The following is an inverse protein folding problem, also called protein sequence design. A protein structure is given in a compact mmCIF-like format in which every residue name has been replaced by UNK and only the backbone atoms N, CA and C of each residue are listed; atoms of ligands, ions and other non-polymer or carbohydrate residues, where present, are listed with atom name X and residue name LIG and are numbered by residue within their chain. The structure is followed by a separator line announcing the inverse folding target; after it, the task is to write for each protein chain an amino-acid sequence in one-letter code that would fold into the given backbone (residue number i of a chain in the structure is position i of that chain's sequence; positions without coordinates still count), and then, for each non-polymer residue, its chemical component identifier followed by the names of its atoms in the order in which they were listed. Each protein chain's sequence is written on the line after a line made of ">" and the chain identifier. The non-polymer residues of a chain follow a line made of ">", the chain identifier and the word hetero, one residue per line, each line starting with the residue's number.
data_IF_791663038733
#
_entry.id   IF_791663038733
#
_cell.length_a   1.000
_cell.length_b   1.000
_cell.length_c   1.000
_cell.angle_alpha   90.00
_cell.angle_beta   90.00
_cell.angle_gamma   90.00
#
_symmetry.space_group_name_H-M   'P 1'
#
loop_
_entity.id
_entity.type
_entity.pdbx_description
1 polymer ?
#
# COMPACT_ATOMS: atom_id res chain seq x y z
N UNK A 1 -32.11 -34.21 26.02
CA UNK A 1 -31.68 -32.56 25.71
C UNK A 1 -30.58 -32.69 26.43
N UNK A 2 -28.98 -33.34 25.62
CA UNK A 2 -28.01 -33.33 25.98
C UNK A 2 -26.95 -32.96 25.12
N UNK A 3 -26.90 -32.85 23.43
CA UNK A 3 -26.59 -32.71 22.84
C UNK A 3 -26.26 -31.39 21.75
N UNK A 4 -26.99 -30.40 22.12
CA UNK A 4 -27.21 -29.15 21.03
C UNK A 4 -26.03 -28.05 22.06
N UNK A 5 -25.52 -28.44 22.89
CA UNK A 5 -24.49 -27.55 23.61
C UNK A 5 -23.11 -27.23 23.10
N UNK A 6 -22.68 -28.68 22.29
CA UNK A 6 -21.65 -28.71 21.96
C UNK A 6 -21.76 -28.33 20.39
N UNK A 7 -22.88 -28.29 19.87
CA UNK A 7 -22.78 -27.90 18.81
C UNK A 7 -22.80 -26.03 18.01
N UNK A 8 -23.07 -25.56 19.55
CA UNK A 8 -23.17 -24.19 19.52
C UNK A 8 -21.95 -23.47 19.73
N UNK A 9 -21.14 -24.42 20.44
CA UNK A 9 -19.79 -23.65 20.63
C UNK A 9 -18.40 -24.65 19.31
N UNK A 10 -19.11 -24.77 18.60
CA UNK A 10 -18.13 -25.37 17.54
C UNK A 10 -18.40 -24.28 16.33
N UNK A 11 -19.96 -23.57 16.38
CA UNK A 11 -19.84 -22.74 15.40
C UNK A 11 -19.17 -21.12 15.74
N UNK A 12 -19.32 -20.92 16.67
CA UNK A 12 -18.83 -19.77 17.48
C UNK A 12 -17.51 -19.86 17.18
N UNK A 13 -16.60 -20.94 17.57
CA UNK A 13 -14.97 -20.81 17.05
C UNK A 13 -14.52 -20.87 15.89
N UNK A 14 -15.41 -20.91 14.81
CA UNK A 14 -14.71 -21.15 13.50
C UNK A 14 -15.53 -19.54 12.80
N UNK A 15 -16.08 -18.84 13.38
CA UNK A 15 -16.35 -17.29 13.40
C UNK A 15 -15.35 -16.30 13.53
N UNK A 16 -14.41 -16.99 14.24
CA UNK A 16 -12.92 -16.22 14.60
C UNK A 16 -12.04 -16.69 13.62
N UNK A 17 -10.68 -15.60 13.77
CA UNK A 17 -9.50 -15.91 12.81
C UNK A 17 -8.78 -16.08 11.60
N UNK A 18 -9.80 -15.47 10.50
CA UNK A 18 -9.43 -14.90 9.34
C UNK A 18 -9.68 -13.04 8.90
N UNK A 19 -9.02 -12.89 9.88
CA UNK A 19 -8.70 -11.44 8.90
C UNK A 19 -7.46 -11.58 7.33
N UNK A 20 -7.92 -11.35 6.57
CA UNK A 20 -7.20 -12.21 5.54
C UNK A 20 -6.07 -10.88 5.61
N UNK A 21 -5.22 -10.95 4.46
CA UNK A 21 -4.20 -9.74 4.41
C UNK A 21 -4.23 -8.74 4.57
N UNK A 22 -3.53 -7.77 4.92
CA UNK A 22 -3.07 -6.06 4.42
C UNK A 22 -2.33 -6.37 3.39
N UNK A 23 -2.75 -5.74 2.34
CA UNK A 23 -1.89 -5.91 0.88
C UNK A 23 -1.98 -4.19 0.24
N UNK A 24 -0.75 -3.92 -0.43
CA UNK A 24 -0.52 -3.05 -1.21
C UNK A 24 -0.56 -3.41 -2.78
N UNK A 25 -1.91 -3.10 -3.53
CA UNK A 25 -2.05 -3.80 -4.72
C UNK A 25 -1.90 -2.30 -6.24
N UNK A 26 -1.21 -2.43 -6.69
CA UNK A 26 -0.95 -1.71 -7.87
C UNK A 26 -0.64 -2.30 -9.30
N UNK A 27 -0.78 -1.34 -10.86
CA UNK A 27 -0.24 -2.04 -11.68
C UNK A 27 0.83 -0.69 -12.40
N UNK A 28 1.74 -1.61 -12.95
CA UNK A 28 3.30 -0.68 -13.46
C UNK A 28 2.51 -0.40 -15.21
N UNK A 29 2.93 0.23 -15.84
CA UNK A 29 2.91 0.47 -17.46
C UNK A 29 3.67 1.86 -17.63
N UNK A 30 4.58 1.54 -18.82
CA UNK A 30 5.00 2.56 -19.90
C UNK A 30 4.34 3.38 -20.27
N UNK A 31 4.30 4.30 -20.25
CA UNK A 31 3.63 5.37 -21.28
C UNK A 31 3.44 4.91 -22.61
N UNK A 32 2.77 5.12 -23.36
CA UNK A 32 3.00 4.46 -24.82
C UNK A 32 3.47 6.05 -25.56
N UNK A 33 4.38 5.45 -26.80
CA UNK A 33 5.11 6.42 -27.22
C UNK A 33 6.49 6.85 -26.51
N UNK A 34 6.98 6.25 -25.30
CA UNK A 34 7.80 6.16 -24.25
C UNK A 34 9.13 4.96 -25.19
N UNK A 35 9.45 4.95 -26.50
CA UNK A 35 9.58 3.94 -26.78
C UNK A 35 11.32 3.97 -27.55
N UNK A 36 11.82 5.68 -26.85
CA UNK A 36 13.77 5.32 -26.11
C UNK A 36 13.79 5.02 -24.69
N UNK A 37 12.78 4.53 -23.53
CA UNK A 37 13.45 4.44 -22.41
C UNK A 37 13.68 3.32 -22.62
N UNK A 38 14.54 2.92 -21.88
CA UNK A 38 15.51 1.66 -21.36
C UNK A 38 14.53 0.86 -19.93
N UNK A 39 13.72 1.76 -19.75
CA UNK A 39 12.77 1.36 -18.20
C UNK A 39 13.02 2.16 -17.79
N UNK A 40 11.91 2.00 -16.14
CA UNK A 40 12.38 2.49 -14.97
C UNK A 40 12.18 1.39 -13.97
N UNK A 41 12.66 1.64 -12.64
CA UNK A 41 13.26 0.83 -11.75
C UNK A 41 12.38 1.22 -10.61
N UNK A 42 11.42 1.11 -9.92
CA UNK A 42 10.05 1.03 -9.02
C UNK A 42 10.09 0.33 -8.15
N UNK A 43 10.34 0.72 -6.72
CA UNK A 43 10.32 0.29 -5.57
C UNK A 43 9.51 0.99 -4.64
N UNK A 44 9.24 -0.03 -3.51
CA UNK A 44 7.85 0.30 -2.54
C UNK A 44 9.11 0.26 -0.96
N UNK A 45 8.95 1.19 0.05
CA UNK A 45 9.45 1.26 1.04
C UNK A 45 8.17 1.05 2.45
N UNK A 46 8.41 0.56 3.48
CA UNK A 46 7.49 0.75 4.53
C UNK A 46 8.49 1.67 5.48
N UNK A 47 7.99 2.79 5.66
CA UNK A 47 8.79 3.43 7.11
C UNK A 47 8.11 3.36 8.49
N UNK A 48 8.53 3.19 9.81
CA UNK A 48 8.16 2.58 10.84
C UNK A 48 9.15 2.99 11.80
N UNK A 49 8.56 4.00 12.52
CA UNK A 49 9.63 4.35 13.57
C UNK A 49 11.41 4.40 13.52
N UNK A 50 11.15 5.26 12.86
CA UNK A 50 12.87 5.56 11.74
C UNK A 50 13.27 4.45 11.11
N UNK A 51 12.93 3.58 11.33
CA UNK A 51 13.34 2.08 10.31
C UNK A 51 12.38 2.46 8.68
N UNK A 52 13.21 1.99 7.38
CA UNK A 52 12.82 1.70 6.25
C UNK A 52 12.99 0.32 5.99
N UNK A 53 12.04 -0.17 5.40
CA UNK A 53 11.85 -1.70 4.50
C UNK A 53 11.80 -1.80 3.41
N UNK A 54 12.16 -1.96 2.62
CA UNK A 54 11.85 -1.95 1.03
C UNK A 54 11.09 -3.55 0.95
N UNK A 55 9.68 -3.29 0.63
CA UNK A 55 8.94 -4.29 0.14
C UNK A 55 8.50 -4.48 -1.11
N UNK A 56 9.01 -3.71 -2.19
CA UNK A 56 8.51 -4.21 -3.26
C UNK A 56 10.26 -3.47 -4.19
N UNK A 57 10.70 -4.16 -5.30
CA UNK A 57 11.61 -3.71 -6.65
C UNK A 57 10.67 -4.30 -7.49
N UNK A 58 10.70 -3.59 -9.16
CA UNK A 58 10.63 -4.09 -10.00
C UNK A 58 10.94 -2.76 -11.06
N UNK A 59 12.16 -3.47 -12.27
CA UNK A 59 11.93 -3.03 -13.45
C UNK A 59 11.37 -3.15 -14.47
N UNK A 60 11.12 -1.97 -15.06
CA UNK A 60 9.40 -1.99 -15.96
C UNK A 60 9.56 -1.30 -16.77
N UNK A 61 9.67 -1.88 -18.25
CA UNK A 61 10.77 -1.33 -19.46
C UNK A 61 9.34 -1.62 -20.91
N UNK A 62 8.26 -1.95 -20.24
CA UNK A 62 7.15 -2.06 -21.14
C UNK A 62 6.03 -1.44 -21.46
N UNK A 63 5.58 -1.20 -22.62
CA UNK A 63 5.01 -0.45 -22.95
C UNK A 63 3.74 -0.55 -23.11
N UNK A 64 2.95 -1.73 -21.80
CA UNK A 64 1.92 -2.49 -21.75
C UNK A 64 1.84 -2.55 -19.97
N UNK A 65 0.64 -2.38 -19.55
CA UNK A 65 0.41 -2.92 -18.22
C UNK A 65 0.63 -4.24 -17.66
N UNK A 66 1.26 -4.42 -16.48
CA UNK A 66 1.64 -5.10 -15.89
C UNK A 66 0.13 -6.13 -15.23
N UNK A 67 0.50 -7.54 -15.09
CA UNK A 67 -0.75 -7.86 -13.98
C UNK A 67 -0.64 -6.85 -12.69
N UNK A 68 -1.94 -7.29 -11.59
CA UNK A 68 -1.64 -6.47 -10.42
C UNK A 68 -0.70 -7.13 -9.69
N UNK A 69 0.31 -6.42 -9.10
CA UNK A 69 1.19 -6.44 -8.31
C UNK A 69 0.31 -6.82 -6.47
N UNK A 70 0.40 -7.90 -5.83
CA UNK A 70 0.46 -8.06 -4.94
C UNK A 70 1.47 -7.63 -3.94
N UNK A 71 1.80 -7.00 -3.05
CA UNK A 71 2.59 -6.90 -1.67
C UNK A 71 1.62 -6.86 -0.56
N UNK A 72 2.51 -8.22 0.59
CA UNK A 72 1.96 -8.47 1.74
C UNK A 72 2.55 -7.26 2.54
N UNK A 73 1.81 -6.31 3.43
CA UNK A 73 2.07 -5.61 4.32
C UNK A 73 1.56 -5.97 5.81
N UNK A 74 1.65 -7.55 6.34
CA UNK A 74 0.06 -7.65 7.38
C UNK A 74 1.64 -7.44 8.70
N UNK A 75 2.72 -7.33 8.70
CA UNK A 75 3.79 -6.76 9.58
C UNK A 75 3.30 -5.28 9.97
N UNK A 76 2.78 -4.69 9.73
CA UNK A 76 1.97 -3.35 9.92
C UNK A 76 1.02 -2.85 9.72
N UNK A 77 -0.57 -4.41 10.27
CA UNK A 77 -1.82 -4.27 10.25
C UNK A 77 -1.35 -3.46 12.07
N UNK A 78 -3.11 -2.71 12.12
CA UNK A 78 -2.75 -1.82 13.33
C UNK A 78 -2.16 -0.32 13.65
N UNK A 79 -0.99 -0.35 12.74
CA UNK A 79 0.09 0.37 12.69
C UNK A 79 -0.19 1.29 11.62
N UNK A 80 -0.10 2.61 12.17
CA UNK A 80 -0.22 3.73 10.98
C UNK A 80 1.89 3.52 10.52
N UNK A 81 1.72 3.82 9.22
CA UNK A 81 2.83 3.88 8.61
C UNK A 81 3.20 4.91 7.49
N UNK A 82 4.40 4.90 6.84
CA UNK A 82 4.64 5.84 5.74
C UNK A 82 4.90 4.53 4.56
N UNK A 83 4.54 4.90 3.60
CA UNK A 83 4.59 4.04 2.27
C UNK A 83 5.19 5.17 1.27
N UNK A 84 6.51 4.99 0.72
CA UNK A 84 7.47 5.89 -0.17
C UNK A 84 7.32 4.45 -1.56
N UNK A 85 7.66 5.55 -2.21
CA UNK A 85 7.65 5.28 -3.78
C UNK A 85 8.96 6.00 -4.07
N UNK A 86 9.34 4.66 -4.89
CA UNK A 86 10.64 5.63 -5.67
C UNK A 86 10.62 5.05 -6.87
N UNK A 87 11.43 5.93 -7.49
CA UNK A 87 11.68 5.73 -9.03
C UNK A 87 13.13 6.11 -9.38
N UNK A 88 13.90 5.13 -9.82
CA UNK A 88 15.06 5.54 -10.37
C UNK A 88 15.33 5.11 -12.07
N UNK A 89 16.48 5.68 -12.67
CA UNK A 89 16.02 5.65 -14.13
C UNK A 89 17.03 3.91 -14.55
N UNK A 90 16.23 3.67 -16.24
CA UNK A 90 16.98 2.33 -16.55
C UNK A 90 18.75 1.88 -16.05
N UNK A 91 18.75 1.08 -16.49
CA UNK A 91 20.24 0.33 -16.70
C UNK A 91 21.59 1.11 -17.32
N UNK A 92 20.59 2.74 -18.36
CA UNK A 92 21.61 3.71 -18.89
C UNK A 92 21.94 4.58 -18.00
N UNK A 93 21.48 4.63 -17.09
CA UNK A 93 20.71 5.95 -16.31
C UNK A 93 20.19 7.06 -17.24
N UNK A 94 20.01 6.85 -18.44
CA UNK A 94 18.86 7.56 -19.25
C UNK A 94 17.52 7.92 -17.92
N UNK A 95 17.15 8.90 -18.51
CA UNK A 95 15.64 9.65 -18.15
C UNK A 95 14.62 9.71 -19.36
N UNK A 96 15.16 9.04 -20.32
CA UNK A 96 14.89 9.96 -21.15
C UNK A 96 13.80 9.31 -21.87
N UNK A 97 12.17 9.70 -21.57
CA UNK A 97 11.05 9.05 -21.92
C UNK A 97 10.91 8.05 -20.55
N UNK A 98 11.28 8.21 -19.47
CA UNK A 98 10.98 7.33 -18.76
C UNK A 98 9.92 7.98 -17.70
N UNK A 99 8.50 7.55 -18.57
CA UNK A 99 7.10 7.97 -18.18
C UNK A 99 6.55 6.73 -17.75
N UNK A 100 7.25 6.11 -16.02
CA UNK A 100 6.18 5.22 -15.83
C UNK A 100 5.04 5.84 -14.65
N UNK A 101 3.90 4.86 -15.44
CA UNK A 101 2.52 5.71 -14.46
C UNK A 101 2.25 4.17 -13.58
N UNK A 102 2.08 4.41 -12.57
CA UNK A 102 1.46 3.29 -11.45
C UNK A 102 -0.33 3.71 -11.61
N UNK A 103 -0.86 2.61 -11.75
CA UNK A 103 -2.20 2.41 -11.84
C UNK A 103 -2.82 1.96 -10.55
N UNK A 104 -4.04 2.53 -10.31
CA UNK A 104 -4.75 2.15 -9.53
C UNK A 104 -4.27 1.72 -8.12
N UNK A 105 -2.74 2.53 -7.43
CA UNK A 105 -2.39 2.05 -6.23
C UNK A 105 -3.22 2.40 -4.67
N UNK A 106 -3.35 1.15 -4.38
CA UNK A 106 -4.63 1.13 -3.18
C UNK A 106 -3.98 0.42 -1.99
N UNK A 107 -4.11 0.52 -0.88
CA UNK A 107 -4.03 -0.50 0.77
C UNK A 107 -5.02 -1.26 0.82
N UNK A 108 -5.37 -2.62 0.65
CA UNK A 108 -6.71 -3.32 1.09
C UNK A 108 -6.22 -4.02 2.04
N UNK A 109 -8.08 -4.29 3.29
CA UNK A 109 -7.92 -5.46 3.84
C UNK A 109 -8.81 -6.32 3.97
N UNK A 110 -8.60 -7.79 3.75
CA UNK A 110 -9.95 -8.64 3.54
C UNK A 110 -10.69 -8.34 2.16
N UNK A 111 -9.67 -7.31 0.89
CA UNK A 111 -10.50 -7.31 0.02
C UNK A 111 -11.07 -5.75 -0.22
N UNK A 112 -11.25 -4.59 1.20
CA UNK A 112 -11.74 -3.78 1.92
C UNK A 112 -10.41 -2.75 1.39
N UNK A 113 -11.09 -1.54 0.94
CA UNK A 113 -10.30 -0.16 0.88
C UNK A 113 -10.07 -0.07 1.79
N UNK A 114 -8.81 0.35 2.21
CA UNK A 114 -7.99 1.06 3.81
C UNK A 114 -7.59 2.35 3.41
N UNK A 115 -6.28 1.96 2.01
CA UNK A 115 -5.94 3.23 1.62
C UNK A 115 -5.80 3.87 0.18
N UNK A 116 -6.34 5.09 -0.86
CA UNK A 116 -6.11 5.05 -2.10
C UNK A 116 -4.86 6.12 -2.46
N UNK A 117 -3.79 5.79 -2.64
CA UNK A 117 -3.41 6.77 -2.96
C UNK A 117 -3.38 7.78 -3.82
N UNK A 118 -4.60 7.69 -5.13
CA UNK A 118 -5.21 8.38 -5.98
C UNK A 118 -6.28 9.73 -5.36
N UNK A 119 -7.01 9.13 -3.55
CA UNK A 119 -7.58 10.10 -2.81
C UNK A 119 -6.07 11.02 -2.23
N UNK A 120 -5.38 10.41 -1.65
CA UNK A 120 -4.18 11.24 -1.10
C UNK A 120 -3.94 12.32 -2.09
N UNK A 121 -3.32 11.83 -3.06
CA UNK A 121 -2.92 12.86 -4.66
C UNK A 121 -4.16 14.03 -4.21
N UNK A 122 -4.87 13.33 -4.77
CA UNK A 122 -5.84 14.81 -5.05
C UNK A 122 -6.55 15.34 -3.98
N UNK A 123 -6.02 15.14 -2.85
CA UNK A 123 -6.61 15.77 -1.15
C UNK A 123 -5.31 16.28 -0.92
N UNK A 124 -4.05 16.31 -1.29
CA UNK A 124 -2.68 17.10 -0.49
C UNK A 124 -2.08 16.21 0.09
N UNK A 125 -2.17 15.48 0.45
CA UNK A 125 -2.07 14.15 1.78
C UNK A 125 -0.41 13.15 1.37
N UNK A 126 0.04 14.06 0.37
CA UNK A 126 1.02 13.66 -0.07
C UNK A 126 2.79 14.50 0.14
N UNK A 127 3.74 13.82 0.21
CA UNK A 127 4.91 14.92 -0.12
C UNK A 127 5.69 13.67 -0.84
N UNK A 128 6.10 14.82 -1.80
CA UNK A 128 6.66 14.63 -2.88
C UNK A 128 8.64 15.63 -3.08
N UNK A 129 9.59 14.46 -2.74
CA UNK A 129 10.39 14.92 -2.66
C UNK A 129 12.03 14.43 -3.81
N UNK A 130 12.65 14.63 -3.86
CA UNK A 130 13.25 13.90 -5.12
C UNK A 130 15.14 14.38 -5.00
N UNK A 131 15.69 13.41 -4.73
CA UNK A 131 17.29 13.35 -4.74
C UNK A 131 17.78 13.65 -6.11
N UNK A 132 18.82 14.08 -6.50
CA UNK A 132 20.05 14.31 -7.50
C UNK A 132 21.17 13.51 -7.17
N UNK A 133 21.67 12.37 -7.92
CA UNK A 133 22.73 11.62 -7.78
C UNK A 133 23.97 12.51 -7.73
N UNK A 134 24.07 13.51 -8.42
CA UNK A 134 25.25 13.50 -8.38
C UNK A 134 25.79 14.56 -7.29
N UNK A 135 25.19 15.37 -6.44
CA UNK A 135 24.94 16.58 -5.45
C UNK A 135 24.90 15.52 -4.28
N UNK A 136 23.42 14.65 -4.11
CA UNK A 136 22.67 14.41 -2.74
C UNK A 136 21.91 15.60 -2.40
N UNK A 137 21.61 16.70 -3.04
CA UNK A 137 21.12 17.89 -2.83
C UNK A 137 19.45 16.90 -2.88
N UNK A 138 18.46 17.24 -2.13
CA UNK A 138 17.23 16.90 -1.96
C UNK A 138 16.23 18.40 -1.97
N UNK A 139 15.58 18.25 -3.42
CA UNK A 139 14.70 19.02 -3.94
C UNK A 139 13.22 19.04 -3.70
N UNK A 140 12.37 19.65 -3.28
CA UNK A 140 10.79 19.75 -2.85
C UNK A 140 10.13 20.27 -4.04
N UNK A 141 8.80 19.49 -3.98
CA UNK A 141 7.46 20.41 -4.67
C UNK A 141 8.10 19.70 -6.78
N UNK A 142 6.66 19.75 -7.27
CA UNK A 142 6.27 18.91 -8.18
C UNK A 142 7.29 19.34 -9.58
N UNK A 143 7.88 20.58 -9.84
CA UNK A 143 8.36 20.81 -10.56
C UNK A 143 9.67 20.49 -10.85
N UNK A 144 10.25 19.47 -10.02
CA UNK A 144 11.43 18.60 -10.04
C UNK A 144 11.18 17.32 -10.55
N UNK A 145 10.03 16.54 -10.50
CA UNK A 145 9.30 15.66 -10.57
C UNK A 145 9.25 14.14 -10.70
N UNK A 146 9.11 13.47 -10.83
CA UNK A 146 7.28 13.19 -10.82
C UNK A 146 6.11 14.13 -11.00
N UNK A 147 5.45 13.40 -11.62
CA UNK A 147 3.95 14.01 -12.28
C UNK A 147 2.91 13.38 -11.16
N UNK A 148 2.88 13.57 -9.93
CA UNK A 148 1.82 12.81 -9.16
C UNK A 148 0.45 13.30 -9.29
N UNK A 149 -0.28 13.75 -10.24
CA UNK A 149 -1.65 14.16 -11.14
C UNK A 149 -2.11 13.26 -11.05
N UNK A 150 -3.45 12.72 -10.88
CA UNK A 150 -4.20 11.74 -10.86
C UNK A 150 -5.24 11.74 -12.55
N UNK A 151 -4.99 10.90 -12.91
CA UNK A 151 -5.51 10.67 -14.24
C UNK A 151 -5.85 9.38 -14.45
N UNK A 152 -6.72 9.12 -15.50
CA UNK A 152 -6.98 7.77 -16.59
C UNK A 152 -5.82 7.40 -17.62
N UNK A 153 -5.04 6.77 -17.30
CA UNK A 153 -3.97 6.51 -18.26
C UNK A 153 -4.37 5.46 -19.20
N UNK A 154 -4.12 5.75 -20.42
CA UNK A 154 -4.41 4.31 -21.09
C UNK A 154 -2.52 3.41 -21.86
N UNK A 155 -2.02 3.04 -21.64
CA UNK A 155 -1.18 1.92 -21.90
C UNK A 155 -1.17 0.45 -22.67
N UNK A 156 -1.04 0.41 -23.80
CA UNK A 156 -0.98 -0.84 -24.81
C UNK A 156 -2.20 -1.07 -25.26
N UNK A 157 -2.91 0.33 -25.35
CA UNK A 157 -4.45 0.42 -25.29
C UNK A 157 -5.64 0.02 -24.51
N UNK A 158 -4.87 -0.56 -23.13
CA UNK A 158 -5.81 -0.61 -22.09
C UNK A 158 -5.77 0.65 -21.29
N UNK A 159 -6.59 1.14 -20.53
CA UNK A 159 -6.98 2.36 -19.60
C UNK A 159 -7.24 1.85 -18.38
N UNK A 160 -6.38 2.45 -17.25
CA UNK A 160 -6.21 2.09 -15.94
C UNK A 160 -7.37 3.22 -15.72
N UNK A 161 -7.91 3.36 -14.35
CA UNK A 161 -8.25 4.33 -13.46
C UNK A 161 -7.62 4.88 -12.59
N UNK A 162 -7.76 5.99 -11.79
CA UNK A 162 -6.81 6.53 -10.45
C UNK A 162 -5.09 6.34 -10.72
N UNK A 163 -4.58 6.41 -11.73
CA UNK A 163 -3.30 6.33 -12.19
C UNK A 163 -2.58 7.93 -12.53
N UNK A 164 -1.32 7.17 -11.75
CA UNK A 164 -0.67 8.94 -11.59
C UNK A 164 1.11 8.47 -12.38
N UNK A 165 1.30 9.73 -12.81
CA UNK A 165 2.55 9.45 -13.98
C UNK A 165 4.21 9.80 -12.40
N UNK A 166 5.22 8.66 -12.46
CA UNK A 166 5.90 9.36 -11.88
C UNK A 166 7.37 8.70 -12.63
N UNK A 167 7.99 10.26 -12.60
CA UNK A 167 9.55 10.01 -13.62
C UNK A 167 11.12 10.40 -12.98
N UNK A 168 11.62 9.10 -12.64
CA UNK A 168 13.07 9.74 -12.48
C UNK A 168 13.33 10.94 -12.83
N UNK A 169 13.78 12.32 -11.97
CA UNK A 169 13.68 13.44 -11.94
C UNK A 169 15.04 13.87 -12.77
N UNK A 170 14.85 14.41 -14.17
CA UNK A 170 16.01 15.17 -14.85
C UNK A 170 16.01 16.76 -15.10
N UNK A 171 16.99 17.03 -14.45
CA UNK A 171 17.34 18.29 -14.43
C UNK A 171 18.99 19.33 -14.68
N UNK A 172 18.98 19.89 -15.56
CA UNK A 172 20.15 20.20 -15.93
C UNK A 172 21.28 19.56 -16.54
N UNK A 173 21.08 17.77 -16.77
CA UNK A 173 22.00 17.10 -16.91
C UNK A 173 21.91 16.06 -16.09
N UNK A 174 21.13 16.05 -14.69
CA UNK A 174 21.62 15.46 -13.40
C UNK A 174 20.53 14.77 -13.54
N UNK A 175 20.92 13.46 -13.11
CA UNK A 175 19.85 11.75 -12.85
C UNK A 175 19.27 11.94 -11.49
N UNK A 176 18.49 11.17 -11.16
CA UNK A 176 18.40 10.85 -9.55
C UNK A 176 17.10 9.98 -9.24
N UNK A 177 17.21 10.54 -8.32
CA UNK A 177 15.75 9.37 -7.72
C UNK A 177 14.50 10.02 -7.15
N UNK A 178 13.02 9.87 -7.48
CA UNK A 178 11.98 10.39 -7.17
C UNK A 178 11.38 9.85 -5.90
N UNK A 179 11.02 10.50 -5.31
CA UNK A 179 10.53 9.70 -3.89
C UNK A 179 9.37 10.81 -3.87
N UNK A 180 7.82 9.41 -3.59
CA UNK A 180 6.69 10.44 -3.36
C UNK A 180 6.31 9.47 -1.95
N UNK A 181 6.14 10.43 -0.87
CA UNK A 181 5.47 9.92 0.43
C UNK A 181 4.03 9.97 0.80
N UNK A 182 3.87 8.68 1.53
CA UNK A 182 2.22 8.70 2.08
C UNK A 182 1.75 8.05 2.80
N UNK A 183 1.54 9.06 4.25
CA UNK A 183 0.92 8.79 5.55
C UNK A 183 -0.36 7.76 5.58
N UNK A 184 0.03 6.61 5.67
CA UNK A 184 -0.71 5.18 5.69
C UNK A 184 -1.76 4.99 6.63
N UNK A 185 -2.81 5.23 7.17
CA UNK A 185 -3.62 5.55 8.68
C UNK A 185 -4.29 3.51 8.67
N UNK A 186 -3.64 2.65 9.52
CA UNK A 186 -4.27 1.85 9.87
C UNK A 186 -4.57 1.46 11.30
N UNK A 187 -4.28 2.35 12.29
CA UNK A 187 -4.59 2.52 13.70
C UNK A 187 -6.16 2.08 14.01
N UNK A 188 -7.06 2.32 12.77
CA UNK A 188 -8.38 2.11 13.01
C UNK A 188 -9.34 1.07 12.71
N UNK A 189 -8.17 -0.07 11.84
CA UNK A 189 -8.49 -1.31 11.76
C UNK A 189 -8.15 -2.16 13.12
N UNK A 190 -9.12 -2.69 13.92
CA UNK A 190 -8.62 -3.58 14.82
C UNK A 190 -7.72 -5.23 14.75
N UNK A 191 -6.56 -5.22 15.22
CA UNK A 191 -6.14 -6.34 15.54
C UNK A 191 -7.09 -7.17 15.50
N UNK A 192 -7.06 -8.22 15.13
CA UNK A 192 -7.84 -9.82 15.28
C UNK A 192 -7.61 -10.11 16.40
N UNK A 193 -7.07 -10.10 16.94
CA UNK A 193 -6.73 -10.56 18.50
C UNK A 193 -6.96 -9.99 19.57
N UNK A 194 -7.74 -8.57 19.82
CA UNK A 194 -8.46 -7.95 20.39
C UNK A 194 -9.92 -8.08 21.08
N UNK A 195 -10.44 -8.53 19.38
CA UNK A 195 -11.78 -8.94 20.03
C UNK A 195 -11.67 -9.80 20.56
N UNK A 196 -11.16 -10.88 20.15
CA UNK A 196 -11.76 -12.63 20.75
C UNK A 196 -11.50 -12.05 22.53
N UNK A 197 -10.45 -11.04 22.97
CA UNK A 197 -10.83 -11.55 24.63
C UNK A 197 -11.76 -11.03 25.15
N UNK A 198 -12.57 -9.86 24.51
CA UNK A 198 -13.64 -8.88 24.76
C UNK A 198 -15.06 -10.49 25.18
N UNK A 199 -15.09 -11.08 23.92
CA UNK A 199 -16.06 -12.13 23.93
C UNK A 199 -16.13 -13.08 25.10
N UNK A 200 -14.49 -13.62 25.12
CA UNK A 200 -14.57 -14.84 25.94
C UNK A 200 -14.39 -14.07 27.84
N UNK A 201 -14.61 -12.94 27.98
CA UNK A 201 -14.30 -12.51 29.08
C UNK A 201 -15.77 -12.06 29.49
N UNK A 202 -16.78 -11.74 28.43
CA UNK A 202 -18.48 -11.51 28.83
C UNK A 202 -18.91 -12.90 28.54
N UNK A 203 -18.44 -14.37 28.17
CA UNK A 203 -18.80 -15.28 28.54
C UNK A 203 -18.55 -15.84 30.04
N UNK A 204 -17.43 -15.95 30.50
CA UNK A 204 -16.92 -16.30 31.93
C UNK A 204 -17.49 -15.56 32.87
N UNK A 205 -18.09 -14.46 32.22
CA UNK A 205 -18.85 -13.65 34.21
C UNK A 205 -19.92 -13.67 33.93
N UNK A 206 -20.76 -14.05 32.87
CA UNK A 206 -22.37 -14.67 32.91
C UNK A 206 -22.29 -16.13 33.02
N UNK A 207 -21.06 -16.77 33.61
CA UNK A 207 -21.32 -18.39 33.78
C UNK A 207 -21.12 -18.62 35.59
N UNK A 208 -20.36 -17.37 36.17
CA UNK A 208 -20.57 -16.83 37.23
C UNK A 208 -20.98 -16.80 38.81
N UNK A 209 -22.62 -16.29 38.31
CA UNK A 209 -23.86 -15.67 38.79
C UNK A 209 -24.51 -16.85 39.24
N UNK A 210 -24.43 -18.10 38.30
CA UNK A 210 -25.52 -18.43 39.50
C UNK A 210 -25.36 -19.32 40.80
N UNK A 211 -25.63 -18.47 42.23
CA UNK A 211 -25.84 -18.39 43.42
C UNK A 211 -26.71 -19.49 43.77
N UNK A 212 -27.05 -20.73 43.83
CA UNK A 212 -27.92 -21.24 43.89
C UNK A 212 -28.76 -20.63 45.36
N UNK A 213 -29.78 -20.15 45.44
CA UNK A 213 -30.51 -20.26 46.42
C UNK A 213 -31.11 -21.10 46.88
N UNK A 214 -30.70 -21.91 47.72
CA UNK A 214 -31.47 -23.15 48.49
C UNK A 214 -32.29 -22.31 49.27
N UNK A 215 -33.19 -22.22 49.15
CA UNK A 215 -34.38 -22.25 50.23
C UNK A 215 -34.96 -23.37 51.04
N UNK A 216 -35.14 -23.33 52.36
CA UNK A 216 -35.08 -24.17 53.22
C UNK A 216 -36.59 -25.16 53.22
#
# INVERSE_FOLDING_TARGET
>A
MKNYFFILSLIIFASFLYSGPLELAFFLGMADGSGASDGVTVQFFVEKSGQSTKVFEQHWSQQVWSQEFIVNLDAWVGQDFVVNITTSPGPSRSTHYDWIIIGDAKVRKDSQLVYSFANAISTGQFTGSYTLDSTGQTYSGYQYGANCVIQNTTVGGITKVNSFMQHPPWQNGNVGNTISRYNVQTSHIPETSTMIMLVLGLGMVMLNSKKFLLLP
#
